data_IF_595644741134
#
_entry.id   IF_595644741134
#
_cell.length_a   1.000
_cell.length_b   1.000
_cell.length_c   1.000
_cell.angle_alpha   90.00
_cell.angle_beta   90.00
_cell.angle_gamma   90.00
#
_symmetry.space_group_name_H-M   'P 1'
#
loop_
_entity.id
_entity.type
_entity.pdbx_description
1 polymer ?
#
# COMPACT_ATOMS: atom_id res chain seq x y z
N UNK A 1 -16.68 -16.82 0.42
CA UNK A 1 -14.94 -17.73 0.04
C UNK A 1 -14.39 -16.60 -0.61
N UNK A 2 -13.77 -17.07 -1.37
CA UNK A 2 -12.61 -16.67 -2.41
C UNK A 2 -12.41 -15.54 -2.43
N UNK A 3 -13.48 -14.39 -3.01
CA UNK A 3 -13.70 -12.96 -3.44
C UNK A 3 -13.47 -12.23 -2.29
N UNK A 4 -14.06 -12.71 -0.55
CA UNK A 4 -13.61 -12.09 0.51
C UNK A 4 -12.22 -12.43 1.18
N UNK A 5 -11.63 -13.54 1.10
CA UNK A 5 -10.19 -13.79 1.66
C UNK A 5 -9.09 -12.85 0.76
N UNK A 6 -9.38 -13.34 -0.96
CA UNK A 6 -8.37 -12.57 -1.50
C UNK A 6 -8.93 -10.84 -0.90
N UNK A 7 -9.63 -10.15 -0.64
CA UNK A 7 -9.45 -8.82 -0.48
C UNK A 7 -9.00 -8.77 1.21
N UNK A 8 -9.12 -9.38 2.07
CA UNK A 8 -8.66 -9.16 3.34
C UNK A 8 -7.16 -9.57 2.83
N UNK A 9 -6.40 -10.37 2.59
CA UNK A 9 -5.17 -10.70 2.20
C UNK A 9 -4.23 -9.49 0.88
N UNK A 10 -5.02 -9.34 0.24
CA UNK A 10 -4.78 -8.19 -0.35
C UNK A 10 -3.99 -6.08 0.29
N UNK A 11 -4.99 -6.69 1.09
CA UNK A 11 -5.42 -5.45 1.92
C UNK A 11 -4.14 -5.58 2.76
N UNK A 12 -4.22 -6.94 3.53
CA UNK A 12 -3.37 -6.59 4.85
C UNK A 12 -2.11 -6.54 3.95
N UNK A 13 -1.34 -7.36 2.85
CA UNK A 13 -0.23 -7.72 2.12
C UNK A 13 0.26 -5.76 1.86
N UNK A 14 -0.78 -5.08 1.35
CA UNK A 14 -0.46 -3.59 1.39
C UNK A 14 -0.21 -2.84 2.34
N UNK A 15 -1.06 -3.06 3.55
CA UNK A 15 -0.86 -2.12 4.51
C UNK A 15 0.30 -2.63 5.20
N UNK A 16 1.09 -4.02 5.42
CA UNK A 16 2.24 -3.81 6.09
C UNK A 16 3.44 -3.62 5.04
N UNK A 17 3.19 -3.74 3.42
CA UNK A 17 3.91 -3.18 3.14
C UNK A 17 4.03 -1.18 3.28
N UNK A 18 3.04 -1.06 3.43
CA UNK A 18 3.44 0.70 3.78
C UNK A 18 3.88 0.98 4.75
N UNK A 19 3.54 0.06 6.08
CA UNK A 19 4.21 0.22 7.60
C UNK A 19 5.86 -0.21 7.40
N UNK A 20 6.09 -0.94 6.72
CA UNK A 20 7.36 -0.93 6.33
C UNK A 20 8.20 -0.09 5.80
N UNK A 21 7.37 0.60 4.68
CA UNK A 21 8.14 1.72 3.71
C UNK A 21 8.08 3.12 4.99
N UNK A 22 7.55 2.98 6.17
CA UNK A 22 7.84 4.40 6.73
C UNK A 22 8.67 4.07 7.56
N UNK A 23 10.09 2.46 7.28
CA UNK A 23 11.09 2.83 8.09
C UNK A 23 11.05 3.26 9.50
N UNK A 24 10.05 2.60 10.36
CA UNK A 24 10.21 2.59 11.52
C UNK A 24 11.13 1.91 12.38
N UNK A 25 12.15 2.78 13.28
CA UNK A 25 13.38 2.06 13.83
C UNK A 25 12.98 0.67 14.74
N UNK A 26 12.06 0.94 15.79
CA UNK A 26 12.14 -0.58 16.40
C UNK A 26 11.90 -1.53 15.48
N UNK A 27 11.40 -1.43 14.46
CA UNK A 27 11.00 -2.60 14.10
C UNK A 27 12.15 -3.28 13.09
N UNK A 28 13.30 -2.64 12.63
CA UNK A 28 14.64 -2.65 12.42
C UNK A 28 14.99 -3.74 12.62
N UNK A 29 16.00 -3.81 14.25
CA UNK A 29 16.43 -4.98 14.72
C UNK A 29 15.70 -6.40 14.47
N UNK A 30 14.31 -6.67 14.82
CA UNK A 30 13.50 -7.57 14.30
C UNK A 30 13.35 -8.15 13.16
N UNK A 31 13.97 -7.23 11.99
CA UNK A 31 13.77 -7.64 10.70
C UNK A 31 15.24 -8.23 10.45
N UNK A 32 16.15 -7.81 10.88
CA UNK A 32 17.60 -8.02 10.65
C UNK A 32 17.42 -6.72 9.72
N UNK A 33 17.74 -5.54 9.87
CA UNK A 33 18.27 -4.52 8.95
C UNK A 33 16.97 -4.00 8.10
N UNK A 34 17.61 -2.95 7.26
CA UNK A 34 16.74 -2.05 6.33
C UNK A 34 16.77 -2.80 5.21
N UNK A 35 17.77 -3.69 4.50
CA UNK A 35 18.05 -4.17 3.89
C UNK A 35 16.89 -5.32 3.33
N UNK A 36 16.70 -5.96 4.58
CA UNK A 36 15.84 -7.03 4.29
C UNK A 36 14.11 -6.48 4.65
N UNK A 37 13.89 -4.82 5.20
CA UNK A 37 12.81 -4.78 5.42
C UNK A 37 12.30 -4.06 3.82
N UNK A 38 13.53 -3.73 3.07
CA UNK A 38 13.08 -3.58 1.67
C UNK A 38 12.65 -4.62 1.18
N UNK A 39 13.28 -5.25 1.26
CA UNK A 39 13.31 -6.56 0.08
C UNK A 39 11.77 -7.53 0.62
N UNK A 40 11.51 -7.08 1.74
CA UNK A 40 10.34 -7.55 2.60
C UNK A 40 8.84 -6.85 2.11
N UNK A 41 9.11 -5.54 1.69
CA UNK A 41 8.38 -4.17 1.57
C UNK A 41 8.15 -4.91 0.18
N UNK A 42 9.03 -5.52 -0.98
CA UNK A 42 8.89 -5.52 -2.52
C UNK A 42 7.87 -6.91 -2.52
N UNK A 43 8.22 -7.69 -2.13
CA UNK A 43 7.44 -8.77 -2.15
C UNK A 43 6.04 -8.82 -1.20
N UNK A 44 5.73 -8.08 -0.65
CA UNK A 44 4.56 -7.60 0.04
C UNK A 44 3.73 -6.82 -0.94
N UNK A 45 4.41 -6.37 -1.91
CA UNK A 45 3.97 -5.69 -2.77
C UNK A 45 3.45 -6.14 -4.27
N UNK A 46 4.75 -6.98 -4.30
CA UNK A 46 4.20 -8.83 -5.43
C UNK A 46 2.92 -9.20 -4.86
N UNK A 47 2.95 -10.09 -3.52
CA UNK A 47 1.89 -10.66 -3.05
C UNK A 47 0.67 -9.75 -3.61
N UNK A 48 0.94 -8.26 -2.60
CA UNK A 48 -0.79 -7.33 -2.87
C UNK A 48 -1.11 -7.42 -4.37
N UNK A 49 -0.20 -7.14 -4.99
CA UNK A 49 -0.72 -7.19 -6.42
C UNK A 49 -1.32 -8.43 -7.38
N UNK A 50 -0.39 -9.64 -6.86
CA UNK A 50 -0.98 -10.91 -7.41
C UNK A 50 -2.64 -11.25 -6.46
N UNK A 51 -2.27 -11.22 -5.24
CA UNK A 51 -3.93 -11.21 -5.17
C UNK A 51 -5.30 -10.63 -5.18
N UNK A 52 -4.63 -8.80 -5.44
CA UNK A 52 -5.41 -8.35 -6.19
C UNK A 52 -6.22 -8.53 -7.60
N UNK A 53 -5.38 -9.04 -8.51
CA UNK A 53 -5.35 -9.48 -9.73
C UNK A 53 -6.22 -11.02 -9.81
N UNK A 54 -6.38 -12.08 -8.04
CA UNK A 54 -7.06 -13.27 -8.26
C UNK A 54 -8.47 -12.30 -7.50
N UNK A 55 -8.44 -11.43 -6.90
CA UNK A 55 -9.50 -11.11 -6.48
C UNK A 55 -10.30 -10.42 -7.31
N UNK A 56 -9.96 -9.35 -8.26
CA UNK A 56 -10.62 -9.16 -9.93
C UNK A 56 -11.69 -10.06 -10.39
N UNK A 57 -10.28 -11.62 -10.93
CA UNK A 57 -10.40 -12.40 -11.50
C UNK A 57 -12.19 -13.03 -10.46
N UNK A 58 -11.84 -13.01 -9.01
CA UNK A 58 -13.40 -13.81 -8.38
C UNK A 58 -13.92 -12.99 -8.33
N UNK A 59 -14.41 -11.90 -8.51
CA UNK A 59 -15.20 -10.68 -8.67
C UNK A 59 -15.73 -11.21 -10.36
N UNK A 60 -14.94 -11.02 -11.11
CA UNK A 60 -15.40 -10.97 -12.74
C UNK A 60 -16.44 -12.31 -12.93
N UNK A 61 -15.82 -13.63 -12.55
CA UNK A 61 -16.08 -14.64 -12.97
C UNK A 61 -17.47 -15.30 -12.69
N UNK A 62 -18.63 -15.21 -11.96
CA UNK A 62 -19.52 -15.17 -12.18
C UNK A 62 -20.39 -14.30 -13.24
N UNK A 63 -19.75 -13.50 -13.92
CA UNK A 63 -20.71 -12.95 -15.26
C UNK A 63 -19.82 -13.48 -16.22
N UNK A 64 -18.62 -14.48 -16.26
CA UNK A 64 -18.13 -14.74 -17.20
C UNK A 64 -18.89 -16.33 -18.01
N UNK A 65 -19.13 -16.63 -16.67
CA UNK A 65 -19.89 -18.04 -16.39
C UNK A 65 -21.77 -18.13 -16.48
N UNK A 66 -21.91 -16.91 -16.55
CA UNK A 66 -23.16 -17.19 -16.00
C UNK A 66 -24.02 -17.55 -18.21
N UNK A 67 -24.56 -18.16 -17.77
CA UNK A 67 -25.64 -18.75 -19.42
C UNK A 67 -26.23 -17.33 -19.54
N UNK A 68 -26.18 -16.86 -20.62
CA UNK A 68 -26.97 -16.05 -21.53
C UNK A 68 -28.38 -15.81 -21.01
N UNK A 69 -28.81 -17.39 -20.73
CA UNK A 69 -30.27 -17.28 -20.48
C UNK A 69 -30.84 -16.97 -18.69
N UNK A 70 -29.47 -16.90 -18.52
CA UNK A 70 -29.73 -16.47 -16.76
C UNK A 70 -29.97 -14.95 -16.53
N UNK A 71 -31.74 -15.09 -16.31
CA UNK A 71 -32.35 -13.50 -16.04
C UNK A 71 -31.57 -13.34 -14.54
N UNK A 72 -31.07 -12.59 -14.49
CA UNK A 72 -30.16 -12.02 -13.04
C UNK A 72 -31.60 -11.76 -12.15
N UNK A 73 -32.11 -12.47 -11.16
CA UNK A 73 -33.05 -12.09 -10.05
C UNK A 73 -32.34 -11.11 -10.01
N UNK A 74 -33.31 -9.86 -9.63
CA UNK A 74 -33.62 -8.53 -9.46
C UNK A 74 -33.06 -8.23 -7.91
N UNK A 75 -31.93 -7.90 -7.80
CA UNK A 75 -31.52 -7.86 -6.48
C UNK A 75 -32.34 -7.45 -5.63
N UNK A 76 -32.95 -8.14 -4.26
CA UNK A 76 -33.93 -7.46 -3.75
C UNK A 76 -33.59 -6.42 -3.22
N UNK A 77 -34.40 -5.11 -2.87
CA UNK A 77 -34.36 -4.02 -2.20
C UNK A 77 -33.57 -4.00 -0.98
N UNK A 78 -32.80 -3.58 -0.37
CA UNK A 78 -32.11 -3.41 0.59
C UNK A 78 -33.10 -3.23 2.05
N UNK A 79 -33.79 -3.50 3.14
CA UNK A 79 -34.31 -4.11 4.14
C UNK A 79 -33.74 -2.37 4.37
N UNK A 80 -34.66 -1.10 4.71
CA UNK A 80 -34.36 -0.31 6.05
C UNK A 80 -33.98 -0.59 7.15
N UNK A 81 -32.45 0.47 7.20
CA UNK A 81 -31.51 0.12 8.20
C UNK A 81 -32.36 1.49 9.32
N UNK A 82 -32.41 0.37 10.51
CA UNK A 82 -33.04 2.11 11.15
C UNK A 82 -31.23 2.46 12.12
N UNK A 83 -30.50 1.48 12.05
CA UNK A 83 -28.95 2.15 12.02
C UNK A 83 -28.82 3.03 11.12
N UNK A 84 -28.36 4.37 11.95
CA UNK A 84 -27.62 5.31 10.95
C UNK A 84 -26.34 5.03 10.62
N UNK A 85 -25.12 4.02 11.28
CA UNK A 85 -23.98 3.73 10.88
C UNK A 85 -24.40 2.49 9.55
N UNK A 86 -25.70 2.10 9.65
CA UNK A 86 -25.29 0.58 8.81
C UNK A 86 -25.89 1.33 7.43
N UNK A 87 -27.28 2.14 7.53
CA UNK A 87 -27.51 3.11 6.94
C UNK A 87 -26.37 3.82 5.44
N UNK A 88 -25.30 4.49 6.70
CA UNK A 88 -24.19 5.24 5.93
C UNK A 88 -23.60 4.30 5.08
N UNK A 89 -23.35 2.86 5.32
CA UNK A 89 -22.42 1.77 4.50
C UNK A 89 -23.02 1.38 3.58
N UNK A 90 -24.16 1.46 3.76
CA UNK A 90 -25.22 1.04 2.54
C UNK A 90 -25.45 2.04 1.22
N UNK A 91 -25.73 3.34 2.16
CA UNK A 91 -25.09 4.59 0.97
C UNK A 91 -23.95 4.69 -0.21
N UNK A 92 -23.14 4.58 0.85
CA UNK A 92 -21.77 4.16 0.13
C UNK A 92 -21.32 2.87 -0.74
N UNK A 93 -22.08 1.84 -0.36
CA UNK A 93 -21.40 0.76 -0.73
C UNK A 93 -21.32 0.96 -3.01
N UNK A 94 -21.91 1.65 -3.67
CA UNK A 94 -21.73 2.11 -4.62
C UNK A 94 -21.28 2.55 -5.01
N UNK A 95 -20.49 4.06 -4.76
CA UNK A 95 -19.17 4.71 -5.00
C UNK A 95 -18.10 3.87 -4.10
N UNK A 96 -17.87 2.92 -3.53
CA UNK A 96 -16.99 2.00 -2.64
C UNK A 96 -16.66 0.93 -3.79
N UNK A 97 -17.71 0.34 -4.63
CA UNK A 97 -17.81 -0.71 -5.38
C UNK A 97 -16.89 -0.03 -6.87
N UNK A 98 -17.37 1.34 -6.82
CA UNK A 98 -17.38 2.28 -8.29
C UNK A 98 -15.92 2.31 -8.42
N UNK A 99 -15.58 2.48 -7.30
CA UNK A 99 -13.81 3.05 -7.12
C UNK A 99 -12.61 1.75 -7.22
N UNK A 100 -13.52 0.54 -6.85
CA UNK A 100 -12.71 -0.37 -7.10
C UNK A 100 -11.66 -0.81 -8.23
N UNK A 101 -12.48 -0.63 -9.15
CA UNK A 101 -11.87 -0.97 -10.91
C UNK A 101 -11.09 0.19 -10.99
N UNK A 102 -11.08 1.00 -10.89
CA UNK A 102 -10.05 2.28 -11.60
C UNK A 102 -8.78 2.37 -10.39
N UNK A 103 -8.96 1.75 -9.09
CA UNK A 103 -7.84 1.56 -8.11
C UNK A 103 -7.06 0.55 -8.63
N UNK A 104 -7.77 -0.53 -8.76
CA UNK A 104 -7.13 -2.10 -9.35
C UNK A 104 -6.01 -1.90 -10.71
N UNK A 105 -6.58 -0.99 -11.67
CA UNK A 105 -5.97 -0.92 -13.07
C UNK A 105 -4.65 0.08 -12.38
N UNK A 106 -4.67 1.39 -11.47
CA UNK A 106 -4.03 2.21 -11.45
C UNK A 106 -2.81 1.31 -10.30
N UNK A 107 -3.15 0.72 -9.61
CA UNK A 107 -2.35 -0.26 -8.52
C UNK A 107 -1.63 -1.37 -9.59
N UNK A 108 -1.88 -2.19 -10.87
CA UNK A 108 -1.22 -2.39 -11.48
C UNK A 108 -0.18 -1.83 -12.80
N UNK A 109 -0.49 -0.79 -13.27
CA UNK A 109 0.56 0.28 -13.76
C UNK A 109 1.17 0.52 -12.82
N UNK A 110 1.22 1.53 -11.84
CA UNK A 110 2.13 1.84 -11.19
C UNK A 110 3.25 0.83 -10.31
N UNK A 111 2.88 -0.74 -9.81
CA UNK A 111 3.34 -1.55 -9.37
C UNK A 111 4.47 -2.32 -10.38
N UNK A 112 3.92 -1.90 -11.69
CA UNK A 112 4.52 -2.88 -12.67
C UNK A 112 5.92 -1.94 -13.37
N UNK A 113 5.24 -0.66 -13.34
CA UNK A 113 6.37 0.67 -13.44
C UNK A 113 7.28 0.49 -12.32
N UNK A 114 6.96 -0.09 -11.04
CA UNK A 114 8.09 -0.05 -10.21
C UNK A 114 9.09 -1.36 -10.12
N UNK A 115 8.62 -2.47 -10.97
CA UNK A 115 9.18 -2.93 -11.04
C UNK A 115 9.82 -3.07 -11.84
N UNK A 116 9.89 -2.49 -13.08
CA UNK A 116 10.64 -1.86 -14.64
C UNK A 116 12.65 -1.84 -13.84
N UNK A 117 13.22 -2.45 -14.56
CA UNK A 117 14.40 -1.91 -14.08
C UNK A 117 15.02 -0.92 -15.09
N UNK A 118 14.12 -0.63 -16.01
CA UNK A 118 14.82 0.46 -17.25
C UNK A 118 13.86 1.69 -16.78
N UNK A 119 12.61 1.60 -15.84
CA UNK A 119 12.26 2.80 -15.98
C UNK A 119 13.67 4.15 -14.76
N UNK A 120 13.21 5.25 -15.29
CA UNK A 120 14.02 6.04 -14.63
C UNK A 120 13.83 6.80 -13.49
N UNK A 121 15.09 6.47 -12.59
CA UNK A 121 14.88 6.46 -10.85
C UNK A 121 14.79 7.65 -10.37
N UNK A 122 14.95 8.54 -11.57
CA UNK A 122 14.56 10.38 -10.98
C UNK A 122 12.51 10.60 -11.05
N UNK A 123 12.03 9.46 -11.98
CA UNK A 123 10.44 9.38 -11.69
C UNK A 123 9.91 8.22 -10.92
N UNK A 124 10.74 7.12 -10.63
CA UNK A 124 10.51 6.37 -9.85
C UNK A 124 9.73 6.74 -8.43
N UNK A 125 10.06 7.79 -7.42
CA UNK A 125 9.52 8.60 -6.67
C UNK A 125 8.36 9.10 -6.38
N UNK A 126 8.43 9.99 -7.20
CA UNK A 126 7.00 10.76 -7.95
C UNK A 126 5.96 9.39 -8.49
N UNK A 127 6.61 8.44 -9.07
CA UNK A 127 5.33 7.59 -9.65
C UNK A 127 4.91 6.33 -8.32
N UNK A 128 5.53 6.21 -7.51
CA UNK A 128 5.35 4.96 -6.31
C UNK A 128 4.90 5.56 -5.15
N UNK A 129 4.75 7.21 -5.26
CA UNK A 129 3.90 8.10 -4.47
C UNK A 129 2.74 7.82 -4.61
N UNK A 130 2.06 7.57 -5.96
CA UNK A 130 0.80 7.67 -6.04
C UNK A 130 -0.12 6.18 -5.70
N UNK A 131 0.94 5.27 -5.52
CA UNK A 131 0.43 4.44 -4.73
C UNK A 131 -0.47 4.38 -3.43
N UNK A 132 0.13 5.43 -2.44
CA UNK A 132 -0.35 6.07 -1.13
C UNK A 132 -1.71 6.21 -1.07
N UNK A 133 -1.94 7.36 -2.34
CA UNK A 133 -3.07 7.58 -2.90
C UNK A 133 -4.25 6.40 -3.63
N UNK A 134 -3.70 5.10 -3.81
CA UNK A 134 -4.64 4.01 -4.74
C UNK A 134 -4.65 3.27 -3.45
N UNK A 135 -3.65 2.90 -2.41
CA UNK A 135 -4.31 2.60 -1.33
C UNK A 135 -4.65 3.53 -0.43
N UNK A 136 -5.19 4.35 -0.38
CA UNK A 136 -6.36 4.93 0.40
C UNK A 136 -7.67 4.97 -0.51
N UNK A 137 -7.76 4.72 -1.72
CA UNK A 137 -8.63 4.56 -2.44
C UNK A 137 -9.42 3.02 -2.51
N UNK A 138 -7.90 2.31 -1.84
CA UNK A 138 -8.63 0.27 -1.77
C UNK A 138 -8.81 0.48 -0.16
N UNK A 139 -8.77 1.64 0.59
CA UNK A 139 -9.09 1.49 2.26
C UNK A 139 -10.52 1.40 2.71
N UNK A 140 -10.68 2.43 1.82
CA UNK A 140 -12.35 2.55 1.50
C UNK A 140 -12.98 2.06 0.98
N UNK A 141 -12.88 1.42 -0.48
CA UNK A 141 -13.26 0.07 -0.24
C UNK A 141 -13.31 -0.92 0.06
N UNK A 142 -12.24 -1.25 0.79
CA UNK A 142 -12.31 -2.26 1.42
C UNK A 142 -13.43 -2.32 3.09
N UNK A 143 -13.26 -0.92 3.72
CA UNK A 143 -14.22 -0.55 4.70
C UNK A 143 -15.40 -0.48 4.43
N UNK A 144 -15.68 -0.44 3.50
CA UNK A 144 -17.08 -0.51 2.84
C UNK A 144 -17.99 -1.93 2.65
N UNK A 145 -17.00 -2.50 2.04
CA UNK A 145 -17.63 -3.54 1.53
C UNK A 145 -16.95 -5.04 2.18
N UNK A 146 -16.19 -4.78 3.12
CA UNK A 146 -16.18 -6.12 4.08
C UNK A 146 -17.63 -6.38 5.13
N UNK A 147 -17.52 -7.28 4.79
CA UNK A 147 -18.91 -7.91 5.94
C UNK A 147 -18.80 -8.13 7.33
N UNK A 148 -19.88 -7.33 7.95
CA UNK A 148 -20.00 -6.69 9.22
C UNK A 148 -19.79 -7.44 9.76
N UNK A 149 -20.09 -9.33 9.38
CA UNK A 149 -19.30 -10.54 10.68
C UNK A 149 -18.30 -10.87 10.54
N UNK A 150 -17.03 -10.08 9.83
CA UNK A 150 -15.89 -10.46 10.04
C UNK A 150 -15.74 -9.46 11.25
N UNK A 151 -15.91 -7.83 11.53
CA UNK A 151 -15.57 -7.02 12.07
C UNK A 151 -15.90 -7.49 13.50
N UNK A 152 -17.09 -8.20 13.73
CA UNK A 152 -17.04 -8.79 15.09
C UNK A 152 -16.37 -10.12 15.11
N UNK A 153 -15.17 -10.86 14.11
CA UNK A 153 -14.34 -11.37 14.84
C UNK A 153 -13.01 -11.05 15.12
N UNK A 154 -12.01 -11.58 15.14
CA UNK A 154 -10.93 -11.41 15.68
C UNK A 154 -9.91 -10.80 14.42
N UNK A 155 -11.08 -11.12 13.23
CA UNK A 155 -9.88 -10.39 11.77
C UNK A 155 -10.21 -9.27 11.68
N UNK A 156 -11.50 -8.80 12.13
CA UNK A 156 -12.27 -7.04 11.72
C UNK A 156 -11.05 -6.49 12.71
N UNK A 157 -10.55 -6.31 13.88
CA UNK A 157 -9.81 -5.79 14.78
C UNK A 157 -8.27 -5.80 14.06
N UNK A 158 -7.73 -6.60 13.45
CA UNK A 158 -6.56 -6.76 13.18
C UNK A 158 -6.20 -5.91 11.68
N UNK A 159 -7.19 -6.05 10.60
CA UNK A 159 -7.45 -5.40 9.66
C UNK A 159 -7.66 -3.82 9.89
N UNK A 160 -8.57 -3.32 11.20
CA UNK A 160 -8.68 -2.13 11.32
C UNK A 160 -7.59 -1.57 11.46
N UNK A 161 -6.74 -2.05 12.79
CA UNK A 161 -5.19 -1.45 12.84
C UNK A 161 -3.91 -1.74 11.64
N UNK A 162 -3.99 -2.55 11.06
CA UNK A 162 -3.65 -2.64 9.75
C UNK A 162 -3.98 -1.37 8.89
N UNK A 163 -5.09 -1.17 8.54
CA UNK A 163 -5.45 -0.05 7.53
C UNK A 163 -5.05 1.25 7.86
N UNK A 164 -5.19 1.44 9.39
CA UNK A 164 -5.11 2.53 10.70
C UNK A 164 -4.08 2.97 10.64
N UNK A 165 -3.03 1.98 10.19
CA UNK A 165 -1.03 2.49 10.92
C UNK A 165 -1.06 2.56 8.85
N UNK A 166 -1.12 1.53 8.59
CA UNK A 166 -1.37 1.89 6.70
C UNK A 166 -1.88 3.33 6.16
N UNK A 167 -3.01 3.94 6.52
CA UNK A 167 -3.54 4.90 6.42
C UNK A 167 -2.38 6.07 7.10
N UNK A 168 -2.05 5.85 8.11
CA UNK A 168 -1.18 7.22 8.74
C UNK A 168 0.21 6.93 7.75
N UNK A 169 0.48 6.30 7.24
CA UNK A 169 1.93 5.71 6.44
C UNK A 169 1.71 6.44 4.76
N UNK A 170 0.34 6.27 4.86
CA UNK A 170 0.34 6.14 3.32
C UNK A 170 0.48 8.25 3.32
N UNK A 171 -0.53 8.82 4.39
CA UNK A 171 -0.49 10.30 4.90
C UNK A 171 0.86 11.02 4.71
N UNK A 172 1.38 10.35 5.52
CA UNK A 172 3.35 10.75 5.69
C UNK A 172 3.85 10.71 4.33
N UNK A 173 3.30 9.61 3.61
CA UNK A 173 4.06 9.82 2.12
C UNK A 173 4.08 10.57 1.27
N UNK A 174 2.58 11.12 1.40
CA UNK A 174 2.10 12.00 0.33
C UNK A 174 2.15 13.52 0.70
N UNK A 175 2.56 13.74 2.30
CA UNK A 175 2.34 14.88 2.65
C UNK A 175 3.30 15.67 2.77
N UNK A 176 4.81 14.73 3.47
CA UNK A 176 6.59 15.09 3.69
C UNK A 176 7.28 14.00 2.88
N UNK A 177 6.55 13.23 2.49
CA UNK A 177 7.53 12.34 1.55
C UNK A 177 8.61 11.60 3.11
N UNK A 178 9.01 9.84 2.63
CA UNK A 178 9.44 9.08 3.55
C UNK A 178 11.03 9.46 2.96
N UNK A 179 11.22 9.58 4.05
CA UNK A 179 13.57 9.66 4.74
C UNK A 179 13.44 11.33 4.53
N UNK A 180 12.48 12.61 4.45
CA UNK A 180 12.83 13.40 4.32
C UNK A 180 13.24 13.95 6.20
N UNK A 181 12.14 13.48 6.83
CA UNK A 181 12.43 14.16 8.40
C UNK A 181 14.09 14.02 9.37
N UNK A 182 14.68 12.97 8.75
CA UNK A 182 15.87 12.56 8.96
C UNK A 182 16.89 12.88 8.06
N UNK A 183 17.10 14.22 7.57
CA UNK A 183 18.08 14.70 6.39
C UNK A 183 18.75 15.83 7.39
N UNK A 184 20.14 15.62 7.35
CA UNK A 184 21.21 16.31 7.50
C UNK A 184 21.51 16.98 6.46
N UNK A 185 21.38 18.43 6.64
CA UNK A 185 22.11 19.39 5.77
C UNK A 185 23.65 19.22 5.82
N UNK A 186 24.54 19.19 4.88
CA UNK A 186 25.74 20.12 4.95
C UNK A 186 26.13 20.65 3.49
N UNK A 187 27.69 21.37 3.68
CA UNK A 187 28.04 21.78 2.44
C UNK A 187 29.16 21.03 2.18
N UNK A 188 29.64 20.32 0.83
CA UNK A 188 30.60 19.54 0.74
C UNK A 188 31.69 20.90 0.70
N UNK A 189 33.14 20.06 1.66
CA UNK A 189 33.99 20.91 1.74
C UNK A 189 35.16 20.08 1.19
N UNK A 190 35.37 18.96 0.32
CA UNK A 190 36.34 18.26 -0.15
C UNK A 190 35.87 17.64 -1.08
N UNK A 191 36.56 16.76 -2.06
CA UNK A 191 36.20 16.09 -2.67
C UNK A 191 37.14 14.93 -3.62
N UNK A 192 37.65 13.88 -3.43
CA UNK A 192 39.06 13.18 -4.02
C UNK A 192 38.60 12.03 -4.62
N UNK A 193 39.01 11.81 -5.89
CA UNK A 193 38.46 10.60 -6.66
C UNK A 193 39.90 9.63 -6.58
N UNK A 194 39.85 8.84 -6.54
CA UNK A 194 40.54 7.38 -6.68
C UNK A 194 40.69 6.67 -7.37
N UNK A 195 41.33 6.66 -8.61
CA UNK A 195 40.66 6.09 -10.24
C UNK A 195 41.31 4.38 -9.98
N UNK A 196 42.31 4.28 -8.95
CA UNK A 196 42.53 2.81 -9.19
C UNK A 196 41.90 1.91 -8.02
N UNK A 197 40.64 2.44 -7.44
CA UNK A 197 40.07 1.52 -7.06
C UNK A 197 38.52 1.82 -7.07
N UNK A 198 38.34 3.33 -7.87
CA UNK A 198 37.33 3.57 -8.59
C UNK A 198 36.11 4.57 -7.26
N UNK A 199 37.15 4.57 -5.92
CA UNK A 199 36.08 5.38 -5.10
C UNK A 199 36.33 6.72 -5.27
N UNK A 200 35.02 7.74 -4.90
CA UNK A 200 35.28 9.20 -4.74
C UNK A 200 35.17 9.06 -3.20
N UNK A 201 36.09 9.88 -2.69
CA UNK A 201 35.80 10.46 -0.84
C UNK A 201 35.42 11.96 -1.14
N UNK A 202 34.24 12.09 -0.56
CA UNK A 202 33.25 13.20 0.01
C UNK A 202 33.44 13.63 1.17
N UNK A 203 34.05 14.62 1.20
CA UNK A 203 34.68 15.44 2.82
C UNK A 203 33.23 16.40 3.04
N UNK A 204 32.19 16.47 3.71
CA UNK A 204 31.30 17.33 3.65
C UNK A 204 30.99 17.82 5.40
N UNK A 205 30.74 18.77 5.69
CA UNK A 205 30.68 19.95 6.62
C UNK A 205 29.04 20.02 7.68
N UNK A 206 28.76 19.51 8.33
CA UNK A 206 27.13 19.29 8.46
C UNK A 206 26.88 20.62 9.29
N UNK A 207 26.07 20.95 8.88
CA UNK A 207 25.03 22.61 9.45
C UNK A 207 23.88 22.18 10.13
N UNK A 208 23.53 20.61 10.03
CA UNK A 208 22.69 20.47 11.39
C UNK A 208 22.88 19.35 12.12
N UNK A 209 21.95 19.60 12.99
CA UNK A 209 22.13 18.18 13.76
C UNK A 209 22.33 16.90 13.19
N UNK A 210 23.44 16.05 13.14
CA UNK A 210 23.22 14.56 13.30
C UNK A 210 23.21 13.47 13.99
N UNK A 211 22.42 12.93 14.23
CA UNK A 211 22.83 11.44 15.81
C UNK A 211 23.93 10.52 15.28
N UNK A 212 24.67 10.88 14.22
CA UNK A 212 25.34 9.87 14.04
C UNK A 212 24.99 8.40 12.99
N UNK A 213 25.42 7.84 12.51
CA UNK A 213 25.45 6.20 12.01
C UNK A 213 26.15 5.21 12.58
N UNK A 214 25.17 4.23 12.63
CA UNK A 214 25.45 3.25 13.47
C UNK A 214 25.41 2.30 11.87
N UNK A 215 26.14 1.61 11.59
CA UNK A 215 26.55 0.63 10.73
C UNK A 215 25.59 -0.45 10.93
N UNK A 216 24.68 -1.13 10.13
CA UNK A 216 23.63 -2.17 10.52
C UNK A 216 24.36 -3.74 9.97
#
# INVERSE_FOLDING_TARGET
GLLYWSGILAMGAMSVSIILAMRLKFLEPWLGGLDKMYRLHKWLGITGLVVSIIHWFAKQAPMWFASVDAVRPARPAAPEQTNAILAFFQTMHGPAEGIGNPAFYALIGLVVLALLRWFPYKYFFKTHRLLAIVYLALVFHSLVLMKFTYWGAILGPVMAILMALGTIGAMISILRGIGRINRAAGEVTGFEYHPGVKVLRIDAKLTSQWPGHQAG
#
